data_IF_349555105781
#
_entry.id   IF_349555105781
#
_cell.length_a   1.000
_cell.length_b   1.000
_cell.length_c   1.000
_cell.angle_alpha   90.00
_cell.angle_beta   90.00
_cell.angle_gamma   90.00
#
_symmetry.space_group_name_H-M   'P 1'
#
loop_
_entity.id
_entity.type
_entity.pdbx_description
1 polymer ?
#
# COMPACT_ATOMS: atom_id res chain seq x y z
N UNK A 1 -1.92 6.38 -7.09
CA UNK A 1 -1.51 6.19 -6.14
C UNK A 1 -0.32 6.75 -5.54
N UNK A 2 -0.77 6.74 -4.37
CA UNK A 2 0.38 7.48 -3.71
C UNK A 2 0.68 6.80 -1.97
N UNK A 3 2.15 6.38 -1.72
CA UNK A 3 2.35 6.28 -0.36
C UNK A 3 3.14 6.44 0.43
N UNK A 4 3.47 6.61 1.99
CA UNK A 4 3.66 7.08 2.70
C UNK A 4 4.21 6.17 3.70
N UNK A 5 5.36 6.08 3.12
CA UNK A 5 6.28 5.08 4.65
C UNK A 5 6.70 5.62 5.76
N UNK A 6 6.73 4.97 6.66
CA UNK A 6 7.67 5.35 7.70
C UNK A 6 8.16 3.99 8.30
N UNK A 7 9.91 4.76 8.41
CA UNK A 7 10.43 3.42 8.77
C UNK A 7 10.90 3.46 9.99
N UNK A 8 10.71 4.59 10.75
CA UNK A 8 10.72 4.70 12.28
C UNK A 8 9.53 3.07 12.67
N UNK A 9 8.36 3.29 12.50
CA UNK A 9 7.10 2.58 12.97
C UNK A 9 6.78 1.19 11.84
N UNK A 10 7.53 1.06 10.76
CA UNK A 10 7.98 0.08 9.95
C UNK A 10 6.32 -0.18 8.84
N UNK A 11 5.73 1.27 9.23
CA UNK A 11 4.13 1.11 8.74
C UNK A 11 4.30 1.95 7.40
N UNK A 12 2.93 0.82 6.33
CA UNK A 12 2.97 1.54 4.79
C UNK A 12 1.61 1.80 4.71
N UNK A 13 1.05 3.08 4.01
CA UNK A 13 -0.23 3.71 3.73
C UNK A 13 -0.12 4.34 2.17
N UNK A 14 -0.93 3.28 1.48
CA UNK A 14 -1.04 3.02 0.06
C UNK A 14 -2.62 4.18 -0.11
N UNK A 15 -2.41 5.19 -0.16
CA UNK A 15 -3.86 5.86 -0.69
C UNK A 15 -4.27 5.68 -2.07
N UNK A 16 -5.66 4.97 -2.30
CA UNK A 16 -6.37 4.51 -3.63
C UNK A 16 -6.89 5.72 -3.06
N UNK A 17 -7.60 5.55 -4.69
CA UNK A 17 -8.73 6.73 -5.12
C UNK A 17 -10.46 5.90 -4.72
N UNK A 18 -10.16 4.51 -4.43
CA UNK A 18 -11.67 4.12 -3.67
C UNK A 18 -11.14 3.65 -2.76
N UNK A 19 -9.93 3.35 -2.00
CA UNK A 19 -9.49 2.64 -0.41
C UNK A 19 -8.15 3.33 -0.32
N UNK A 20 -7.42 3.38 0.76
CA UNK A 20 -6.71 3.68 1.07
C UNK A 20 -6.45 2.00 2.19
N UNK A 21 -4.90 1.42 1.93
CA UNK A 21 -4.35 0.32 2.36
C UNK A 21 -3.50 0.51 3.01
N UNK A 22 -3.48 -0.13 4.23
CA UNK A 22 -2.58 -0.15 5.57
C UNK A 22 -2.14 -1.27 5.67
N UNK A 23 -0.63 -1.04 6.01
CA UNK A 23 -0.09 -2.36 6.12
C UNK A 23 1.05 -2.00 7.34
N UNK A 24 1.14 -2.83 8.08
CA UNK A 24 2.17 -2.84 9.49
C UNK A 24 3.34 -3.50 9.53
N UNK A 25 4.44 -3.58 10.22
CA UNK A 25 5.54 -3.95 9.83
C UNK A 25 6.27 -4.62 8.63
N UNK A 26 6.21 -3.52 7.57
CA UNK A 26 6.51 -3.16 6.19
C UNK A 26 8.29 -2.78 6.11
N UNK A 27 9.01 -3.80 5.76
CA UNK A 27 10.76 -3.53 5.25
C UNK A 27 10.29 -2.87 3.86
N UNK A 28 11.56 -2.07 3.63
CA UNK A 28 11.53 -0.90 2.32
C UNK A 28 11.66 -2.10 0.85
N UNK A 29 12.41 -3.07 1.32
CA UNK A 29 12.08 -3.77 0.19
C UNK A 29 10.83 -4.61 -0.33
N UNK A 30 10.12 -4.02 0.58
CA UNK A 30 8.70 -4.76 0.35
C UNK A 30 7.50 -3.56 -0.15
N UNK A 31 8.01 -2.51 0.00
CA UNK A 31 7.12 -1.66 0.06
C UNK A 31 6.64 -1.18 -2.03
N UNK A 32 7.31 -1.86 -2.73
CA UNK A 32 6.87 -1.66 -4.28
C UNK A 32 5.87 -2.62 -4.89
N UNK A 33 6.05 -3.85 -4.28
CA UNK A 33 5.15 -5.13 -4.18
C UNK A 33 3.87 -4.92 -3.51
N UNK A 34 3.27 -4.38 -2.20
CA UNK A 34 2.87 -3.91 -1.41
C UNK A 34 2.45 -2.69 -2.43
N UNK A 35 2.80 -1.88 -2.95
CA UNK A 35 2.31 -0.44 -3.81
C UNK A 35 1.50 -1.31 -4.65
N UNK A 36 1.92 -2.46 -5.71
CA UNK A 36 1.76 -2.69 -7.24
C UNK A 36 0.29 -4.03 -6.46
N UNK A 37 0.27 -4.66 -5.35
CA UNK A 37 -0.60 -5.72 -4.75
C UNK A 37 -1.92 -4.53 -4.48
N UNK A 38 -1.44 -3.26 -3.87
CA UNK A 38 -2.80 -2.30 -3.49
C UNK A 38 -3.17 -1.86 -4.52
N UNK A 39 -2.59 -1.53 -5.67
CA UNK A 39 -2.94 -1.49 -7.35
C UNK A 39 -4.18 -2.23 -8.11
N UNK A 40 -3.79 -3.39 -7.91
CA UNK A 40 -4.42 -4.75 -8.27
C UNK A 40 -6.24 -4.81 -7.29
N UNK A 41 -5.62 -4.76 -6.27
CA UNK A 41 -6.49 -5.06 -5.04
C UNK A 41 -7.55 -3.96 -5.09
N UNK A 42 -7.53 -2.46 -5.74
CA UNK A 42 -8.58 -1.44 -6.74
C UNK A 42 -8.73 -2.02 -7.86
N UNK A 43 -8.28 -1.74 -8.82
CA UNK A 43 -8.67 -2.97 -10.09
C UNK A 43 -9.38 -3.56 -9.99
N UNK A 44 -9.07 -4.79 -9.21
CA UNK A 44 -10.49 -5.72 -8.87
C UNK A 44 -11.88 -5.38 -8.24
N UNK A 45 -11.74 -3.94 -7.43
CA UNK A 45 -12.94 -3.87 -6.72
C UNK A 45 -14.03 -3.54 -7.44
N UNK A 46 -14.60 -4.36 -7.24
CA UNK A 46 -16.51 -4.11 -7.22
C UNK A 46 -16.87 -4.71 -9.36
N UNK A 47 -15.79 -5.66 -9.74
CA UNK A 47 -16.21 -6.49 -10.67
C UNK A 47 -17.45 -7.32 -10.32
#
# INVERSE_FOLDING_TARGET
>A
MSFRYSSSARTLIVFGNLMNHYYDNVNPSQIDNLVDEAKFKEATWRK
#
